data_IF_138941952898
#
_entry.id   IF_138941952898
#
_cell.length_a   1.000
_cell.length_b   1.000
_cell.length_c   1.000
_cell.angle_alpha   90.00
_cell.angle_beta   90.00
_cell.angle_gamma   90.00
#
_symmetry.space_group_name_H-M   'P 1'
#
loop_
_entity.id
_entity.type
_entity.pdbx_description
1 polymer ?
#
# COMPACT_ATOMS: atom_id res chain seq x y z
N UNK A 1 32.27 -19.11 1.99
CA UNK A 1 31.70 -18.57 1.66
C UNK A 1 31.16 -18.34 1.33
N UNK A 2 31.06 -18.36 1.48
CA UNK A 2 29.82 -18.04 1.88
C UNK A 2 29.68 -17.55 1.03
N UNK A 3 29.71 -17.11 1.09
CA UNK A 3 28.75 -17.12 0.91
C UNK A 3 28.90 -16.71 0.32
N UNK A 4 29.48 -16.13 0.16
CA UNK A 4 28.84 -15.34 -1.24
C UNK A 4 27.83 -16.08 -1.69
N UNK A 5 27.22 -16.75 -1.79
CA UNK A 5 26.32 -17.17 -2.88
C UNK A 5 25.13 -16.88 -1.97
N UNK A 6 25.00 -16.48 -0.81
CA UNK A 6 24.09 -16.28 0.37
C UNK A 6 23.24 -14.85 -0.19
N UNK A 7 24.35 -13.71 -1.00
CA UNK A 7 24.24 -12.55 -0.75
C UNK A 7 23.21 -12.61 -2.28
N UNK A 8 23.32 -13.53 -3.29
CA UNK A 8 22.33 -13.56 -4.49
C UNK A 8 21.26 -14.37 -3.94
N UNK A 9 20.92 -14.97 -3.18
CA UNK A 9 19.97 -15.51 -2.55
C UNK A 9 18.77 -14.70 -2.12
N UNK A 10 19.81 -13.80 -1.61
CA UNK A 10 19.00 -12.82 -0.66
C UNK A 10 18.44 -12.30 -1.58
N UNK A 11 19.15 -11.34 -2.56
CA UNK A 11 18.74 -10.50 -3.26
C UNK A 11 17.45 -11.06 -4.42
N UNK A 12 17.25 -12.23 -4.75
CA UNK A 12 16.33 -12.67 -5.27
C UNK A 12 14.99 -13.30 -4.42
N UNK A 13 15.27 -13.19 -3.12
CA UNK A 13 14.18 -13.15 -2.72
C UNK A 13 13.87 -12.04 -1.48
N UNK A 14 14.12 -10.66 -2.22
CA UNK A 14 13.53 -9.59 -1.30
C UNK A 14 11.98 -9.73 -2.62
N UNK A 15 11.10 -10.01 -1.30
CA UNK A 15 9.59 -9.82 -1.72
C UNK A 15 9.11 -8.87 -0.88
N UNK A 16 9.42 -8.14 -0.07
CA UNK A 16 9.03 -7.10 1.18
C UNK A 16 10.15 -5.71 1.24
N UNK A 17 8.90 -4.94 1.18
CA UNK A 17 9.39 -3.58 1.84
C UNK A 17 8.60 -3.22 2.75
N UNK A 18 9.30 -2.04 3.54
CA UNK A 18 8.45 -1.86 4.56
C UNK A 18 9.10 -0.10 4.69
N UNK A 19 8.33 1.23 4.85
CA UNK A 19 8.65 2.50 4.80
C UNK A 19 7.97 3.06 5.53
N UNK A 20 8.86 3.92 6.42
CA UNK A 20 7.87 5.22 7.27
C UNK A 20 7.86 6.18 6.92
N UNK A 21 6.72 6.86 6.34
CA UNK A 21 7.17 8.43 5.41
C UNK A 21 6.48 9.77 6.89
N UNK A 22 6.56 10.55 6.23
CA UNK A 22 6.01 11.59 7.30
C UNK A 22 4.41 11.68 7.05
N UNK A 23 4.00 12.01 7.89
CA UNK A 23 2.10 12.08 7.83
C UNK A 23 1.81 14.00 7.23
N UNK A 24 2.58 13.48 5.93
CA UNK A 24 1.95 15.00 4.88
C UNK A 24 1.28 14.34 3.85
N UNK A 25 0.79 15.11 2.66
CA UNK A 25 0.32 14.92 1.49
C UNK A 25 1.62 14.81 0.44
N UNK A 26 3.38 15.37 0.78
CA UNK A 26 3.81 14.56 -0.48
C UNK A 26 3.82 13.06 -0.18
N UNK A 27 3.68 12.21 1.17
CA UNK A 27 3.98 11.17 1.02
C UNK A 27 3.33 9.96 0.29
N UNK A 28 1.92 10.79 -0.36
CA UNK A 28 0.84 9.86 -1.19
C UNK A 28 1.78 9.63 -2.72
N UNK A 29 2.65 10.72 -2.67
CA UNK A 29 3.33 10.46 -3.88
C UNK A 29 4.47 9.47 -3.58
N UNK A 30 5.18 9.82 -2.69
CA UNK A 30 6.84 9.54 -2.48
C UNK A 30 6.29 7.67 -2.10
N UNK A 31 5.35 7.36 -1.35
CA UNK A 31 4.74 6.03 -1.21
C UNK A 31 4.89 5.21 -2.77
N UNK A 32 4.01 5.96 -3.44
CA UNK A 32 3.69 5.50 -5.04
C UNK A 32 5.16 5.44 -5.69
N UNK A 33 5.77 5.78 -6.08
CA UNK A 33 7.11 5.83 -6.59
C UNK A 33 8.13 4.76 -5.86
N UNK A 34 8.05 4.73 -4.71
CA UNK A 34 8.55 3.60 -4.06
C UNK A 34 8.32 2.40 -4.47
N UNK A 35 7.13 2.26 -4.49
CA UNK A 35 6.17 1.14 -4.84
C UNK A 35 6.18 0.80 -6.13
N UNK A 36 6.35 1.63 -7.17
CA UNK A 36 6.93 1.46 -8.50
C UNK A 36 7.35 0.77 -9.35
N UNK A 37 8.84 1.35 -8.21
CA UNK A 37 9.73 1.51 -7.97
C UNK A 37 10.29 -0.39 -8.21
N UNK A 38 9.92 -0.86 -6.64
CA UNK A 38 10.36 -1.82 -6.09
C UNK A 38 9.53 -2.46 -7.59
N UNK A 39 8.18 -2.70 -8.24
CA UNK A 39 7.50 -3.57 -8.98
C UNK A 39 8.46 -3.60 -10.64
N UNK A 40 8.99 -2.20 -11.23
CA UNK A 40 9.79 -2.15 -12.29
C UNK A 40 10.56 -3.13 -12.15
N UNK A 41 11.47 -2.99 -10.40
CA UNK A 41 12.59 -3.45 -10.74
C UNK A 41 12.05 -5.52 -10.64
N UNK A 42 11.11 -6.08 -10.12
CA UNK A 42 10.45 -7.07 -10.06
C UNK A 42 10.22 -7.62 -11.78
N UNK A 43 9.93 -6.64 -12.42
CA UNK A 43 9.81 -6.96 -13.76
C UNK A 43 7.99 -7.28 -14.27
N UNK A 44 7.29 -6.87 -13.17
CA UNK A 44 6.30 -7.18 -13.49
C UNK A 44 5.20 -5.90 -14.19
N UNK A 45 4.29 -6.47 -14.97
CA UNK A 45 3.86 -6.03 -15.85
C UNK A 45 3.38 -4.50 -15.65
N UNK A 46 3.55 -3.34 -16.18
CA UNK A 46 2.80 -2.15 -16.36
C UNK A 46 2.02 -2.17 -15.98
N UNK A 47 0.43 -3.01 -15.96
CA UNK A 47 -0.64 -2.45 -15.81
C UNK A 47 -0.46 -2.58 -14.29
N UNK A 48 0.01 -3.92 -13.78
CA UNK A 48 -0.03 -3.82 -12.65
C UNK A 48 0.69 -2.92 -11.67
N UNK A 49 1.87 -2.87 -12.13
CA UNK A 49 2.44 -1.33 -11.52
C UNK A 49 1.58 -0.08 -11.53
N UNK A 50 0.53 0.06 -12.59
CA UNK A 50 -0.18 1.19 -12.20
C UNK A 50 -1.21 0.92 -11.47
N UNK A 51 -1.80 0.01 -11.47
CA UNK A 51 -2.82 -0.49 -10.35
C UNK A 51 -2.46 -0.54 -8.83
N UNK A 52 -1.32 -1.16 -9.04
CA UNK A 52 -0.73 -1.10 -7.41
C UNK A 52 -0.56 0.54 -7.05
N UNK A 53 -0.14 1.32 -7.93
CA UNK A 53 0.57 2.53 -7.37
C UNK A 53 -1.44 3.28 -7.03
N UNK A 54 -2.58 3.04 -7.57
CA UNK A 54 -3.48 3.72 -7.45
C UNK A 54 -3.85 2.89 -6.26
N UNK A 55 -3.86 2.06 -6.11
CA UNK A 55 -4.24 0.83 -4.75
C UNK A 55 -3.56 2.19 -3.47
N UNK A 56 -2.47 1.91 -3.77
CA UNK A 56 -1.35 2.26 -2.52
C UNK A 56 -2.02 3.93 -2.70
N UNK A 57 -2.01 4.91 -3.52
CA UNK A 57 -2.25 6.31 -3.18
C UNK A 57 -3.77 6.20 -2.53
N UNK A 58 -4.76 5.41 -2.88
CA UNK A 58 -5.63 5.62 -2.31
C UNK A 58 -5.95 5.54 -0.60
N UNK A 59 -5.13 4.52 0.05
CA UNK A 59 -5.11 3.94 0.52
C UNK A 59 -3.81 4.70 1.98
N UNK A 60 -3.31 5.54 0.94
CA UNK A 60 -2.59 6.48 1.85
C UNK A 60 -3.08 7.90 2.30
N UNK A 61 -3.95 8.17 0.79
CA UNK A 61 -4.95 9.39 1.40
C UNK A 61 -5.87 8.92 2.25
N UNK A 62 -6.83 7.93 2.26
CA UNK A 62 -7.18 7.64 3.47
C UNK A 62 -6.66 7.73 4.55
N UNK A 63 -5.63 7.05 4.91
CA UNK A 63 -4.87 7.66 6.10
C UNK A 63 -5.19 9.17 6.36
N UNK A 64 -4.72 9.73 5.67
CA UNK A 64 -4.33 11.26 5.38
C UNK A 64 -5.31 12.10 5.85
N UNK A 65 -6.48 11.21 5.35
CA UNK A 65 -7.95 12.17 5.57
C UNK A 65 -8.56 11.69 6.81
N UNK A 66 -8.72 10.38 7.20
CA UNK A 66 -9.22 10.51 8.12
C UNK A 66 -8.32 9.79 9.44
N UNK A 67 -6.71 9.18 9.37
CA UNK A 67 -6.13 8.68 10.59
C UNK A 67 -5.60 9.92 10.92
N UNK A 68 -4.22 9.31 11.85
CA UNK A 68 -3.61 9.81 12.96
C UNK A 68 -1.90 9.98 12.37
N UNK A 69 -1.21 10.53 12.54
CA UNK A 69 0.09 10.12 12.64
C UNK A 69 0.57 8.65 13.46
N UNK A 70 1.38 7.94 13.14
CA UNK A 70 1.68 6.81 14.13
C UNK A 70 2.43 7.29 15.41
N UNK A 71 3.04 6.13 16.11
CA UNK A 71 3.67 6.55 16.72
C UNK A 71 4.91 6.74 16.62
N UNK A 72 5.47 7.05 15.17
CA UNK A 72 6.50 7.85 15.05
C UNK A 72 6.25 9.32 14.06
N UNK A 73 5.12 9.82 14.67
CA UNK A 73 4.23 10.81 13.86
C UNK A 73 4.37 10.97 12.19
N UNK A 74 4.64 9.09 11.60
CA UNK A 74 4.36 9.62 10.24
C UNK A 74 3.11 8.26 10.32
N UNK A 75 3.26 7.48 8.76
CA UNK A 75 2.62 6.83 8.38
C UNK A 75 3.60 5.84 7.71
N UNK A 76 3.18 4.04 7.70
CA UNK A 76 3.86 3.30 7.22
C UNK A 76 3.29 2.65 6.45
N UNK A 77 3.70 2.30 4.80
CA UNK A 77 3.52 1.26 4.28
C UNK A 77 4.47 0.51 3.57
N UNK A 78 3.73 -0.47 3.34
CA UNK A 78 4.64 -1.85 2.97
C UNK A 78 3.55 -2.55 2.06
N UNK A 79 4.72 -3.50 1.53
CA UNK A 79 4.54 -4.48 0.32
C UNK A 79 5.19 -5.89 0.44
N UNK A 80 4.17 -6.77 -0.17
CA UNK A 80 4.71 -7.85 0.03
C UNK A 80 4.42 -9.02 -1.60
N UNK A 81 5.42 -9.59 -2.39
CA UNK A 81 5.37 -10.07 -3.46
C UNK A 81 5.20 -11.00 -2.96
N UNK A 82 3.84 -12.11 -3.54
CA UNK A 82 3.53 -13.61 -3.59
C UNK A 82 3.71 -13.90 -4.57
N UNK A 83 3.56 -15.22 -4.97
CA UNK A 83 3.80 -15.98 -6.26
C UNK A 83 2.42 -15.02 -7.48
N UNK A 84 1.17 -15.60 -7.08
CA UNK A 84 0.24 -14.92 -7.45
C UNK A 84 -0.65 -13.80 -7.01
N UNK A 85 0.26 -12.96 -6.27
CA UNK A 85 -0.54 -11.60 -5.59
C UNK A 85 0.21 -10.33 -4.72
N UNK A 86 0.15 -9.37 -5.39
CA UNK A 86 0.70 -8.28 -3.99
C UNK A 86 -0.02 -7.92 -3.13
N UNK A 87 0.14 -8.02 -1.69
CA UNK A 87 -0.18 -7.07 -1.28
C UNK A 87 -0.11 -5.71 -0.23
N UNK A 88 -0.72 -4.84 -0.29
CA UNK A 88 -0.16 -3.53 0.22
C UNK A 88 -0.62 -3.55 1.71
N UNK A 89 0.07 -2.89 2.32
CA UNK A 89 -0.71 -2.40 3.01
C UNK A 89 -0.21 -0.59 3.64
N UNK A 90 -1.02 0.16 4.49
CA UNK A 90 -0.91 1.40 4.64
C UNK A 90 -1.04 1.36 6.25
N UNK A 91 -0.68 1.91 7.92
CA UNK A 91 -0.89 1.81 8.94
C UNK A 91 -0.34 3.06 9.35
N UNK A 92 -1.32 3.71 10.03
CA UNK A 92 -1.37 4.66 10.95
C UNK A 92 -1.91 5.16 12.22
N UNK A 93 -2.10 5.78 12.82
CA UNK A 93 -2.06 5.68 14.51
C UNK A 93 -3.90 5.47 14.39
N UNK A 94 -4.13 5.34 13.73
CA UNK A 94 -6.32 5.49 13.98
C UNK A 94 -6.88 6.57 14.00
N UNK A 95 -8.24 6.60 13.83
CA UNK A 95 -9.08 7.56 13.46
C UNK A 95 -10.38 7.49 14.32
N UNK A 96 -11.26 8.02 14.16
CA UNK A 96 -12.38 8.18 14.30
C UNK A 96 -13.56 7.25 13.67
N UNK A 97 -12.95 7.39 12.59
CA UNK A 97 -13.61 6.90 11.46
C UNK A 97 -13.15 5.50 10.41
N UNK A 98 -13.79 4.45 10.42
CA UNK A 98 -13.59 3.01 10.12
C UNK A 98 -13.37 3.53 8.59
N UNK A 99 -12.53 3.27 8.14
CA UNK A 99 -12.33 2.82 6.74
C UNK A 99 -13.95 2.29 5.87
N UNK A 100 -14.16 2.68 4.89
CA UNK A 100 -15.69 1.86 4.33
C UNK A 100 -15.64 2.47 2.74
N UNK A 101 -16.38 1.82 2.16
CA UNK A 101 -16.26 2.03 0.53
C UNK A 101 -18.05 3.09 0.60
N UNK A 102 -17.64 4.27 -0.01
CA UNK A 102 -18.64 5.34 -0.44
C UNK A 102 -19.61 5.25 -1.33
N UNK A 103 -20.78 5.47 -0.90
CA UNK A 103 -21.49 5.79 -2.28
C UNK A 103 -20.96 6.01 -3.55
N UNK A 104 -21.70 6.04 -4.52
CA UNK A 104 -20.80 6.91 -5.69
C UNK A 104 -20.99 8.54 -6.30
N UNK A 105 -22.34 9.02 -5.39
CA UNK A 105 -22.45 10.52 -5.83
C UNK A 105 -21.48 11.04 -4.56
N UNK A 106 -21.00 10.39 -3.63
CA UNK A 106 -20.33 11.19 -2.60
C UNK A 106 -18.95 10.96 -3.41
N UNK A 107 -18.34 9.52 -3.81
CA UNK A 107 -17.15 9.80 -4.62
C UNK A 107 -16.75 10.39 -5.55
N UNK A 108 -17.98 11.13 -6.22
CA UNK A 108 -17.54 11.82 -7.62
C UNK A 108 -17.18 13.04 -7.11
N UNK A 109 -17.59 13.51 -5.63
CA UNK A 109 -16.95 14.54 -5.21
C UNK A 109 -15.77 14.24 -4.49
N UNK A 110 -15.02 13.57 -4.33
CA UNK A 110 -13.97 13.20 -3.10
C UNK A 110 -12.77 12.66 -3.89
N UNK A 111 -13.22 11.95 -5.03
CA UNK A 111 -12.57 10.95 -5.58
C UNK A 111 -12.73 9.52 -5.64
N UNK A 112 -11.87 8.42 -5.61
CA UNK A 112 -12.34 7.69 -5.94
C UNK A 112 -12.88 6.31 -4.37
N UNK A 113 -11.41 6.95 -3.19
CA UNK A 113 -11.50 6.30 -2.50
C UNK A 113 -11.45 4.80 -2.54
N UNK A 114 -11.97 4.12 -1.52
CA UNK A 114 -11.92 2.13 -1.51
C UNK A 114 -12.55 1.86 -1.89
N UNK A 115 -13.62 2.48 -2.82
CA UNK A 115 -14.30 1.97 -4.48
C UNK A 115 -13.13 1.76 -5.13
N UNK A 116 -12.27 2.58 -5.39
CA UNK A 116 -10.91 2.34 -6.41
C UNK A 116 -10.52 1.05 -5.99
N UNK A 117 -9.90 0.90 -4.49
CA UNK A 117 -9.39 0.09 -3.91
C UNK A 117 -10.02 -1.47 -3.94
N UNK A 118 -11.59 -1.41 -3.94
CA UNK A 118 -12.49 -2.53 -4.33
C UNK A 118 -12.71 -2.97 -5.71
N UNK A 119 -12.44 -2.14 -6.19
CA UNK A 119 -12.57 -2.71 -8.02
C UNK A 119 -11.21 -3.21 -8.14
N UNK A 120 -10.10 -2.79 -7.84
CA UNK A 120 -8.71 -3.10 -8.49
C UNK A 120 -8.14 -4.45 -7.91
N UNK A 121 -8.67 -5.07 -6.40
CA UNK A 121 -8.32 -5.84 -5.52
C UNK A 121 -9.17 -7.22 -5.50
N UNK A 122 -8.64 -8.51 -4.75
CA UNK A 122 -10.09 -9.51 -4.80
C UNK A 122 -10.40 -9.40 -3.68
N UNK A 123 -9.27 -8.83 -2.74
CA UNK A 123 -9.70 -8.37 -1.02
C UNK A 123 -8.88 -7.09 -0.36
N UNK A 124 -9.76 -6.80 0.18
CA UNK A 124 -8.91 -5.98 1.76
C UNK A 124 -9.95 -5.67 2.74
N UNK A 125 -9.06 -5.26 4.01
CA UNK A 125 -9.08 -5.57 5.18
C UNK A 125 -9.31 -4.60 6.16
N UNK A 126 -9.34 -4.45 7.14
CA UNK A 126 -8.93 -3.11 8.28
C UNK A 126 -8.46 -4.16 9.61
N UNK A 127 -7.51 -3.75 10.36
CA UNK A 127 -6.98 -4.43 11.50
C UNK A 127 -6.32 -3.11 12.24
N UNK A 128 -6.76 -3.33 13.64
CA UNK A 128 -6.62 -2.21 14.68
C UNK A 128 -5.99 -2.56 15.36
N UNK A 129 -4.85 -3.83 14.94
CA UNK A 129 -4.15 -4.35 16.06
C UNK A 129 -3.08 -2.96 16.83
N UNK A 130 -2.75 -2.36 15.96
CA UNK A 130 -1.69 -1.19 16.62
C UNK A 130 -2.08 0.18 15.95
N UNK A 131 -3.12 0.53 15.79
CA UNK A 131 -3.63 1.80 14.81
C UNK A 131 -4.69 1.30 13.82
N UNK A 132 -4.67 2.11 12.84
CA UNK A 132 -5.76 1.25 12.14
C UNK A 132 -4.68 0.70 10.87
N UNK A 133 -4.50 -0.37 10.15
CA UNK A 133 -3.94 -0.90 9.33
C UNK A 133 -5.26 -1.19 8.29
N UNK A 134 -4.75 -0.89 6.74
CA UNK A 134 -5.52 -1.21 5.63
C UNK A 134 -4.62 -1.91 4.57
N UNK A 135 -5.56 -3.59 4.21
CA UNK A 135 -4.19 -4.28 3.45
C UNK A 135 -5.30 -4.74 2.66
N UNK A 136 -4.31 -4.47 1.60
CA UNK A 136 -5.23 -4.86 0.30
C UNK A 136 -4.62 -5.62 -0.78
N UNK A 137 -5.43 -6.86 -1.63
CA UNK A 137 -4.16 -7.81 -2.42
C UNK A 137 -4.90 -7.85 -3.96
N UNK A 138 -3.96 -7.22 -4.91
CA UNK A 138 -3.89 -7.69 -5.55
C UNK A 138 -3.56 -8.42 -6.36
N UNK A 139 -4.35 -9.24 -7.46
CA UNK A 139 -4.17 -10.45 -8.01
C UNK A 139 -3.05 -10.13 -8.98
N UNK A 140 -1.84 -11.16 -9.99
CA UNK A 140 -1.33 -10.84 -10.19
C UNK A 140 -1.67 -11.39 -11.54
N UNK A 141 -1.91 -12.28 -12.09
CA UNK A 141 -2.48 -13.49 -13.19
C UNK A 141 -4.01 -12.97 -13.56
#
# INVERSE_FOLDING_TARGET
MNDAPAGEGTQQETRFEVHELPFEMGSNRAARVLLAGFLRHKHLDAQVVQDAAIVLGELVANGLDHGRPDRHDGLEVSWALQDEALEVSVLDGGGETEPHVMPPDVLAARGRGLAMVEALTSRWWVDHTAGTRVTAVLPLA
#
